data_IF_382376953820
#
_entry.id   IF_382376953820
#
_cell.length_a   1.000
_cell.length_b   1.000
_cell.length_c   1.000
_cell.angle_alpha   90.00
_cell.angle_beta   90.00
_cell.angle_gamma   90.00
#
_symmetry.space_group_name_H-M   'P 1'
#
loop_
_entity.id
_entity.type
_entity.pdbx_description
1 polymer ?
#
# COMPACT_ATOMS: atom_id res chain seq x y z
N UNK A 1 13.10 -18.67 -2.52
CA UNK A 1 12.02 -17.54 -2.40
C UNK A 1 12.29 -17.28 -0.86
N UNK A 2 12.50 -16.24 -0.70
CA UNK A 2 13.46 -15.69 0.86
C UNK A 2 11.90 -15.55 1.84
N UNK A 3 12.20 -15.89 3.41
CA UNK A 3 11.38 -15.75 3.85
C UNK A 3 11.14 -14.40 4.07
N UNK A 4 11.65 -13.18 4.07
CA UNK A 4 10.92 -11.96 3.91
C UNK A 4 10.09 -11.89 2.99
N UNK A 5 9.95 -12.57 1.89
CA UNK A 5 8.86 -12.30 0.29
C UNK A 5 7.34 -13.50 1.47
N UNK A 6 8.11 -14.14 2.04
CA UNK A 6 6.83 -15.68 2.41
C UNK A 6 5.71 -14.22 3.60
N UNK A 7 6.50 -13.38 4.72
CA UNK A 7 6.07 -12.46 5.10
C UNK A 7 5.48 -11.81 4.74
N UNK A 8 6.12 -10.70 3.16
CA UNK A 8 5.36 -9.46 2.43
C UNK A 8 4.20 -10.02 1.79
N UNK A 9 4.11 -11.52 1.59
CA UNK A 9 3.03 -11.96 0.70
C UNK A 9 2.01 -12.28 1.94
N UNK A 10 1.71 -12.88 2.81
CA UNK A 10 0.83 -12.76 4.05
C UNK A 10 0.42 -11.25 4.15
N UNK A 11 0.67 -10.48 4.32
CA UNK A 11 -0.24 -9.49 4.20
C UNK A 11 -0.34 -8.75 3.10
N UNK A 12 -0.80 -9.48 1.91
CA UNK A 12 -1.21 -8.98 0.85
C UNK A 12 -2.87 -8.85 0.78
N UNK A 13 -3.46 -9.53 1.65
CA UNK A 13 -5.01 -9.57 1.94
C UNK A 13 -5.49 -10.95 1.55
N UNK A 14 -6.73 -10.71 1.62
CA UNK A 14 -7.79 -11.89 0.87
C UNK A 14 -8.99 -11.05 0.25
N UNK A 15 -9.42 -12.10 -0.97
CA UNK A 15 -10.84 -11.20 -1.29
C UNK A 15 -10.91 -9.75 -1.40
N UNK A 16 -11.51 -9.01 -1.80
CA UNK A 16 -11.47 -7.75 -2.33
C UNK A 16 -10.59 -6.72 -1.83
N UNK A 17 -10.21 -6.89 -0.81
CA UNK A 17 -9.11 -6.04 -0.18
C UNK A 17 -7.88 -5.97 -0.46
N UNK A 18 -7.34 -7.22 -1.35
CA UNK A 18 -6.17 -7.50 -2.14
C UNK A 18 -6.36 -6.61 -3.04
N UNK A 19 -7.04 -6.27 -3.51
CA UNK A 19 -7.39 -5.44 -4.97
C UNK A 19 -6.73 -3.78 -4.63
N UNK A 20 -6.11 -3.83 -2.84
CA UNK A 20 -5.42 -2.60 -2.72
C UNK A 20 -4.02 -2.62 -2.64
N UNK A 21 -3.29 -4.16 -2.53
CA UNK A 21 -2.24 -4.07 -3.61
C UNK A 21 -1.11 -3.53 -2.50
N UNK A 22 -0.14 -2.93 -2.51
CA UNK A 22 0.94 -3.14 -1.79
C UNK A 22 0.46 -2.00 -0.52
N UNK A 23 -0.50 -0.93 -1.15
CA UNK A 23 -0.64 0.33 0.23
C UNK A 23 -1.43 -1.13 1.30
N UNK A 24 -2.08 -1.94 1.43
CA UNK A 24 -2.96 -3.11 2.26
C UNK A 24 -1.12 -3.30 2.96
N UNK A 25 0.09 -3.93 1.84
CA UNK A 25 1.46 -4.42 2.37
C UNK A 25 1.53 -3.30 4.08
N UNK A 26 1.57 -1.95 3.16
CA UNK A 26 2.18 -0.99 4.14
C UNK A 26 1.53 -1.10 5.52
N UNK A 27 0.20 -0.70 5.33
CA UNK A 27 -0.58 -0.53 6.11
C UNK A 27 -0.65 -1.79 7.02
N UNK A 28 -0.78 -3.08 6.81
CA UNK A 28 -0.03 -4.41 7.53
C UNK A 28 1.29 -4.09 8.55
N UNK A 29 2.49 -3.59 8.02
CA UNK A 29 3.60 -3.65 8.04
C UNK A 29 3.92 -2.44 9.14
N UNK A 30 2.87 -1.18 9.22
CA UNK A 30 2.83 -0.25 10.35
C UNK A 30 1.77 -0.61 11.75
N UNK A 31 0.84 -1.55 10.98
CA UNK A 31 -0.13 -2.15 12.05
C UNK A 31 0.49 -3.15 12.91
N UNK A 32 1.94 -3.74 12.02
CA UNK A 32 2.32 -5.10 12.60
C UNK A 32 3.54 -4.17 13.67
N UNK A 33 4.33 -2.66 13.28
CA UNK A 33 5.16 -2.79 14.10
C UNK A 33 4.86 -1.71 15.90
N UNK A 34 3.81 -1.86 15.15
CA UNK A 34 2.57 -0.89 16.21
C UNK A 34 2.57 -2.13 17.47
N UNK A 35 1.87 -3.04 16.89
CA UNK A 35 1.13 -4.30 17.87
C UNK A 35 2.74 -5.09 18.78
N UNK A 36 3.85 -4.72 17.78
CA UNK A 36 5.37 -4.99 18.79
C UNK A 36 5.78 -3.69 19.59
N UNK A 37 5.53 -3.01 19.75
CA UNK A 37 5.58 -1.67 20.63
C UNK A 37 6.85 -0.85 19.81
N UNK A 38 6.83 -0.75 18.37
CA UNK A 38 8.52 -0.75 17.89
C UNK A 38 8.82 -1.28 18.12
N UNK A 39 9.17 -2.50 18.85
CA UNK A 39 10.83 -3.49 19.15
C UNK A 39 11.42 -3.42 17.70
N UNK A 40 12.57 -3.03 18.46
CA UNK A 40 13.82 -3.10 17.00
C UNK A 40 13.91 -4.57 16.37
N UNK A 41 13.80 -5.69 17.35
CA UNK A 41 14.56 -6.92 16.76
C UNK A 41 13.11 -7.45 16.27
N UNK A 42 11.96 -7.11 16.37
CA UNK A 42 10.80 -7.40 15.96
C UNK A 42 10.85 -7.05 14.61
N UNK A 43 11.01 -6.10 14.53
CA UNK A 43 11.30 -4.94 13.02
C UNK A 43 11.82 -5.48 11.96
N UNK A 44 13.57 -6.07 12.71
CA UNK A 44 14.63 -6.54 11.74
C UNK A 44 14.03 -8.04 11.63
N UNK A 45 13.54 -8.80 12.04
CA UNK A 45 13.27 -10.16 11.63
C UNK A 45 11.87 -9.98 10.71
N UNK A 46 11.58 -9.13 10.72
CA UNK A 46 9.96 -8.93 9.56
C UNK A 46 10.51 -8.31 8.48
N UNK A 47 11.61 -7.91 8.25
CA UNK A 47 12.58 -6.84 7.13
C UNK A 47 11.81 -5.50 7.07
N UNK A 48 11.45 -4.99 8.39
CA UNK A 48 11.30 -3.75 8.27
C UNK A 48 12.38 -2.79 9.45
N UNK A 49 12.57 -1.45 8.79
CA UNK A 49 13.46 -0.58 9.07
C UNK A 49 13.00 0.22 10.10
N UNK A 50 13.72 -0.26 11.84
CA UNK A 50 13.24 -0.08 12.66
C UNK A 50 12.93 2.20 12.94
N UNK A 51 14.10 2.54 12.17
CA UNK A 51 14.00 3.78 12.39
C UNK A 51 13.10 4.55 11.77
N UNK A 52 12.85 4.30 10.38
CA UNK A 52 11.63 4.51 9.40
C UNK A 52 10.36 4.25 10.53
N UNK A 53 9.86 3.05 10.88
CA UNK A 53 8.81 2.63 11.63
C UNK A 53 8.29 3.91 12.65
N UNK A 54 9.76 4.64 13.55
CA UNK A 54 9.72 5.40 14.01
C UNK A 54 9.10 7.07 13.82
N UNK A 55 9.69 7.09 12.66
CA UNK A 55 9.16 8.01 11.93
C UNK A 55 7.92 8.45 11.12
N UNK A 56 7.86 7.01 10.51
CA UNK A 56 6.19 6.94 10.92
C UNK A 56 5.04 7.28 11.65
N UNK A 57 5.27 6.79 12.60
CA UNK A 57 4.63 7.21 14.17
C UNK A 57 4.44 8.60 14.47
N UNK A 58 5.64 9.26 14.02
CA UNK A 58 5.55 10.44 14.54
C UNK A 58 4.64 11.04 13.58
N UNK A 59 5.13 10.95 12.10
CA UNK A 59 4.37 11.34 10.98
C UNK A 59 2.85 11.25 10.73
N UNK A 60 1.92 10.39 11.90
CA UNK A 60 0.97 9.94 11.70
C UNK A 60 0.36 11.06 12.69
N UNK A 61 1.37 10.98 13.87
CA UNK A 61 0.88 11.70 14.98
C UNK A 61 0.48 13.40 14.54
N UNK A 62 1.41 13.64 13.61
CA UNK A 62 1.70 15.11 13.00
C UNK A 62 -0.03 15.17 12.31
N UNK A 63 0.03 14.19 11.14
CA UNK A 63 -0.92 14.39 9.98
C UNK A 63 -2.29 14.42 11.21
N UNK A 64 -2.15 13.79 12.34
CA UNK A 64 -3.81 13.44 12.74
C UNK A 64 -4.22 14.81 13.62
N UNK A 65 -3.00 15.79 14.56
CA UNK A 65 -3.06 16.61 14.56
C UNK A 65 -3.48 17.99 13.69
N UNK A 66 -2.93 17.58 12.20
CA UNK A 66 -3.46 18.66 11.44
C UNK A 66 -4.87 18.57 10.89
N UNK A 67 -5.24 17.26 10.93
CA UNK A 67 -6.39 17.06 11.17
C UNK A 67 -7.57 17.77 11.62
N UNK A 68 -7.40 17.29 13.08
CA UNK A 68 -7.94 18.27 14.01
C UNK A 68 -8.35 19.58 13.96
N UNK A 69 -7.31 20.47 13.90
CA UNK A 69 -6.74 21.37 13.84
C UNK A 69 -7.77 21.96 12.76
N UNK A 70 -7.37 21.89 11.76
CA UNK A 70 -7.76 22.12 10.00
C UNK A 70 -9.69 22.09 9.54
N UNK A 71 -9.63 21.09 10.33
CA UNK A 71 -11.70 20.45 10.22
C UNK A 71 -12.59 20.57 11.56
N UNK A 72 -13.18 21.30 11.91
CA UNK A 72 -14.19 21.68 12.84
C UNK A 72 -15.40 20.36 12.80
N UNK A 73 -14.54 19.14 13.02
CA UNK A 73 -15.49 17.79 13.78
C UNK A 73 -16.45 17.95 15.16
N UNK A 74 -17.03 16.97 15.27
CA UNK A 74 -17.67 17.27 16.37
C UNK A 74 -17.16 16.33 17.54
N UNK A 75 -15.96 15.96 17.48
CA UNK A 75 -15.11 15.57 18.18
C UNK A 75 -13.69 15.32 17.24
N UNK A 76 -12.45 15.05 18.10
CA UNK A 76 -11.27 15.06 17.97
C UNK A 76 -10.92 13.11 17.15
N UNK A 77 -10.21 12.96 16.48
CA UNK A 77 -10.07 11.79 15.84
C UNK A 77 -8.43 11.72 17.08
N UNK A 78 -8.31 10.53 17.05
CA UNK A 78 -7.25 9.82 18.10
C UNK A 78 -6.90 9.24 16.98
N UNK A 79 -5.18 9.28 17.21
CA UNK A 79 -4.49 8.20 16.59
C UNK A 79 -4.08 7.12 17.58
N UNK A 80 -4.79 6.30 16.73
CA UNK A 80 -4.94 4.63 17.57
C UNK A 80 -3.85 3.92 17.33
N UNK A 81 -2.94 3.42 18.25
CA UNK A 81 -1.57 2.26 17.70
C UNK A 81 -2.00 1.00 17.55
N UNK A 82 -3.33 0.54 17.58
CA UNK A 82 -3.56 -0.83 17.34
C UNK A 82 -4.81 -0.52 16.62
N UNK A 83 -5.19 0.25 15.43
CA UNK A 83 -5.85 0.44 14.39
C UNK A 83 -6.49 -1.31 13.56
N UNK A 84 -7.07 -1.64 13.74
CA UNK A 84 -7.68 -3.35 12.59
C UNK A 84 -7.32 -2.85 11.16
N UNK A 85 -6.67 -3.76 10.38
CA UNK A 85 -7.09 -3.97 9.19
C UNK A 85 -8.22 -3.34 8.04
N UNK A 86 -8.02 -2.43 7.54
CA UNK A 86 -9.44 -1.77 6.97
C UNK A 86 -10.21 -3.63 6.26
N UNK A 87 -11.85 -3.13 6.48
CA UNK A 87 -12.80 -3.90 6.09
C UNK A 87 -12.81 -3.92 4.44
N UNK A 88 -13.48 -4.77 3.41
CA UNK A 88 -13.48 -4.72 2.44
C UNK A 88 -13.62 -3.49 1.92
N UNK A 89 -14.75 -3.40 2.31
CA UNK A 89 -15.64 -1.92 1.81
C UNK A 89 -14.74 -0.37 2.14
N UNK A 90 -13.70 -0.56 3.31
CA UNK A 90 -12.81 0.38 3.42
C UNK A 90 -11.62 0.27 2.67
N UNK A 91 -11.43 -0.50 2.36
CA UNK A 91 -10.28 -1.08 1.50
C UNK A 91 -10.83 -0.79 -0.26
N UNK A 92 -11.72 -0.69 -0.39
CA UNK A 92 -12.40 0.09 -1.77
C UNK A 92 -12.88 1.42 -2.09
N UNK A 93 -13.29 1.86 -0.46
CA UNK A 93 -13.14 3.54 -0.01
C UNK A 93 -11.68 4.08 -0.54
N UNK A 94 -10.62 3.39 0.19
CA UNK A 94 -9.22 3.75 0.17
C UNK A 94 -8.40 3.68 -1.17
N UNK A 95 -8.98 2.84 -2.04
CA UNK A 95 -8.81 2.69 -3.44
C UNK A 95 -9.26 3.80 -4.17
N UNK A 96 -10.12 4.55 -4.42
CA UNK A 96 -11.33 5.05 -5.01
C UNK A 96 -10.01 6.96 -4.52
N UNK A 97 -10.09 6.92 -3.18
CA UNK A 97 -9.42 8.17 -2.46
C UNK A 97 -7.76 7.69 -2.88
N UNK A 98 -7.14 6.72 -3.30
CA UNK A 98 -5.67 6.65 -3.77
C UNK A 98 -6.04 7.05 -5.12
N UNK A 99 -6.82 6.53 -6.16
CA UNK A 99 -7.24 6.88 -7.38
C UNK A 99 -7.40 8.35 -7.47
N UNK A 100 -7.73 9.20 -7.10
CA UNK A 100 -8.43 10.41 -7.11
C UNK A 100 -7.00 11.28 -6.63
N UNK A 101 -6.00 11.03 -5.76
CA UNK A 101 -5.02 11.36 -5.26
C UNK A 101 -3.92 10.89 -6.53
N UNK A 102 -3.55 10.16 -7.38
CA UNK A 102 -2.76 9.77 -8.10
C UNK A 102 -3.66 9.25 -9.56
N UNK A 103 -4.57 10.45 -10.07
CA UNK A 103 -4.89 9.87 -11.54
C UNK A 103 -3.67 10.14 -12.56
N UNK A 104 -2.78 10.78 -12.18
CA UNK A 104 -1.44 10.83 -13.20
C UNK A 104 -0.58 10.42 -12.93
N UNK A 105 -0.99 9.02 -12.49
CA UNK A 105 -0.34 7.65 -11.89
C UNK A 105 -1.25 6.12 -12.48
N UNK A 106 -2.28 6.38 -13.18
CA UNK A 106 -2.83 5.37 -13.93
C UNK A 106 -1.75 4.67 -14.95
N UNK A 107 -2.05 3.26 -14.94
CA UNK A 107 -1.55 2.50 -15.95
C UNK A 107 -2.50 1.74 -16.88
N UNK A 108 -2.98 1.45 -17.72
CA UNK A 108 -3.94 0.51 -18.32
C UNK A 108 -2.77 -1.63 -18.60
N UNK A 109 -3.41 -2.26 -18.28
CA UNK A 109 -2.57 -3.27 -18.68
C UNK A 109 -2.81 -3.77 -20.55
N UNK A 110 -1.81 -4.14 -21.58
CA UNK A 110 -1.79 -4.24 -22.32
C UNK A 110 -1.85 -5.70 -22.90
N UNK A 111 -3.36 -5.50 -23.76
CA UNK A 111 -3.48 -7.19 -23.73
C UNK A 111 -2.81 -7.71 -24.88
N UNK A 112 -2.41 -9.17 -24.85
CA UNK A 112 -1.62 -9.15 -26.08
C UNK A 112 -2.51 -9.89 -27.21
N UNK A 113 -3.32 -8.74 -27.80
CA UNK A 113 -4.48 -9.41 -29.10
C UNK A 113 -3.77 -8.61 -30.29
N UNK A 114 -3.11 -9.61 -31.34
CA UNK A 114 -3.18 -10.44 -32.52
C UNK A 114 -2.68 -9.23 -33.60
N UNK A 115 -2.57 -7.89 -33.30
CA UNK A 115 -2.07 -7.15 -33.91
C UNK A 115 -0.43 -6.69 -33.82
N UNK A 116 0.41 -7.57 -34.75
CA UNK A 116 2.05 -7.23 -35.39
C UNK A 116 2.74 -5.99 -34.79
N UNK A 117 2.45 -5.64 -33.25
CA UNK A 117 3.32 -5.22 -32.05
C UNK A 117 3.81 -6.59 -31.12
N UNK A 118 4.82 -6.16 -30.76
CA UNK A 118 5.63 -7.35 -30.16
C UNK A 118 5.23 -6.55 -28.42
N UNK A 119 4.23 -7.08 -28.19
CA UNK A 119 3.73 -6.51 -26.45
C UNK A 119 4.48 -7.03 -25.66
N UNK A 120 5.35 -7.46 -24.62
CA UNK A 120 6.22 -8.17 -23.73
C UNK A 120 5.20 -8.42 -22.91
N UNK A 121 5.39 -9.62 -22.26
CA UNK A 121 4.42 -10.02 -21.43
C UNK A 121 4.16 -9.25 -19.98
N UNK A 122 3.12 -8.73 -19.55
CA UNK A 122 2.57 -8.28 -18.36
C UNK A 122 3.07 -6.22 -18.22
N UNK A 123 2.78 -5.71 -20.10
CA UNK A 123 3.13 -4.58 -20.10
C UNK A 123 2.09 -3.84 -19.74
N UNK A 124 2.33 -2.66 -19.12
CA UNK A 124 1.22 -1.47 -18.90
C UNK A 124 2.02 -0.19 -19.50
N UNK A 125 0.25 0.33 -20.23
CA UNK A 125 0.86 1.34 -20.69
C UNK A 125 0.40 2.83 -20.10
N UNK A 126 0.94 3.62 -19.91
CA UNK A 126 0.49 5.03 -19.13
C UNK A 126 0.13 6.43 -20.28
N UNK A 127 -0.43 7.02 -19.70
CA UNK A 127 -0.43 8.49 -20.85
C UNK A 127 0.81 9.28 -20.74
N UNK A 128 1.22 9.37 -19.90
CA UNK A 128 2.64 9.85 -19.85
C UNK A 128 4.07 9.51 -20.64
N UNK A 129 3.88 8.12 -20.75
CA UNK A 129 5.15 7.60 -21.56
C UNK A 129 4.53 6.91 -22.69
N UNK A 130 5.39 7.27 -23.53
CA UNK A 130 5.01 5.93 -25.09
C UNK A 130 5.70 4.40 -24.81
N UNK A 131 6.76 4.44 -23.89
CA UNK A 131 6.95 3.10 -23.58
C UNK A 131 6.48 2.03 -22.49
N UNK A 132 6.50 1.38 -22.33
CA UNK A 132 5.50 0.29 -21.50
C UNK A 132 6.93 -0.12 -20.26
N UNK A 133 5.71 0.40 -19.42
CA UNK A 133 5.47 -0.03 -18.07
C UNK A 133 5.68 -1.21 -17.45
N UNK A 134 6.23 -1.39 -16.12
CA UNK A 134 6.52 -2.81 -15.60
C UNK A 134 5.76 -2.47 -14.00
N UNK A 135 4.53 -3.81 -13.75
CA UNK A 135 4.84 -4.06 -11.80
C UNK A 135 6.63 -4.49 -11.55
N UNK A 136 6.92 -3.97 -10.55
CA UNK A 136 8.09 -3.98 -10.17
C UNK A 136 7.99 -5.71 -9.45
N UNK A 137 8.95 -5.95 -9.99
CA UNK A 137 9.01 -7.82 -9.56
C UNK A 137 8.59 -7.91 -8.39
N UNK A 138 8.89 -7.10 -7.23
CA UNK A 138 9.09 -7.36 -5.56
C UNK A 138 7.68 -6.46 -4.91
N UNK A 139 6.65 -5.79 -6.41
CA UNK A 139 5.50 -5.16 -5.52
C UNK A 139 4.07 -6.74 -5.80
N UNK A 140 3.54 -6.53 -4.54
CA UNK A 140 2.56 -7.27 -4.50
C UNK A 140 0.96 -6.46 -4.78
N UNK A 141 0.32 -7.22 -5.42
CA UNK A 141 -0.69 -7.07 -6.37
C UNK A 141 -1.32 -7.60 -7.78
N UNK A 142 -2.59 -8.40 -7.03
CA UNK A 142 -3.71 -9.10 -8.69
C UNK A 142 -3.19 -9.86 -9.63
N UNK A 143 -1.64 -9.23 -10.20
CA UNK A 143 -1.12 -9.72 -11.54
C UNK A 143 0.01 -10.57 -11.79
N UNK A 144 0.34 -11.80 -11.01
CA UNK A 144 1.24 -13.18 -10.47
C UNK A 144 -0.13 -14.20 -10.65
#
# INVERSE_FOLDING_TARGET
MTELLKIRRSWCGKGPSRRLGDLLVLMRAVGFSEAEKMDSMKCATHGLRHKAMLEIRKLRTQLTNIVNTSFKQSSDIVMDPCLPPPSDKQAQMLRQVMVAGLADHIARRVDRSSDNQEVPKGAYQTMKLQEFVFIEPKQYGIYR
#
